data_IF_494025300366
#
_entry.id   IF_494025300366
#
_cell.length_a   1.000
_cell.length_b   1.000
_cell.length_c   1.000
_cell.angle_alpha   90.00
_cell.angle_beta   90.00
_cell.angle_gamma   90.00
#
_symmetry.space_group_name_H-M   'P 1'
#
loop_
_entity.id
_entity.type
_entity.pdbx_description
1 polymer ?
#
# COMPACT_ATOMS: atom_id res chain seq x y z
N UNK A 1 -2.08 -8.60 -4.75
CA UNK A 1 -0.84 -8.16 -3.85
C UNK A 1 -1.08 -7.03 -2.60
N UNK A 2 -0.66 -6.97 -1.18
CA UNK A 2 -1.15 -5.90 -0.43
C UNK A 2 -0.32 -4.55 -0.73
N UNK A 3 -0.04 -4.09 -1.83
CA UNK A 3 0.57 -2.77 -2.01
C UNK A 3 -0.26 -1.42 -2.85
N UNK A 4 -1.54 -1.79 -3.08
CA UNK A 4 -2.32 -0.87 -3.30
C UNK A 4 -1.73 0.15 -4.51
N UNK A 5 -0.89 -0.35 -5.05
CA UNK A 5 0.06 0.98 -6.18
C UNK A 5 -0.84 1.96 -6.76
N UNK A 6 -1.58 1.81 -7.21
CA UNK A 6 -2.29 2.88 -8.03
C UNK A 6 -3.05 3.91 -6.91
N UNK A 7 -2.78 3.61 -5.43
CA UNK A 7 -3.42 4.42 -4.78
C UNK A 7 -2.43 5.59 -4.13
N UNK A 8 -1.08 6.05 -4.47
CA UNK A 8 -0.52 6.14 -3.72
C UNK A 8 1.23 6.67 -4.78
N UNK A 9 1.68 5.80 -5.74
CA UNK A 9 2.90 5.58 -6.62
C UNK A 9 3.33 6.84 -7.31
N UNK A 10 3.91 6.93 -7.26
CA UNK A 10 4.80 8.58 -7.63
C UNK A 10 4.23 9.71 -6.45
N UNK A 11 3.52 9.69 -5.74
CA UNK A 11 3.17 11.22 -5.08
C UNK A 11 5.09 10.90 -4.45
N UNK A 12 5.04 10.22 -3.29
CA UNK A 12 6.47 10.52 -2.61
C UNK A 12 8.01 11.44 -3.63
N UNK A 13 8.43 10.75 -4.96
CA UNK A 13 8.88 11.29 -5.91
C UNK A 13 8.31 12.60 -6.44
N UNK A 14 6.78 12.80 -6.59
CA UNK A 14 6.69 14.39 -6.88
C UNK A 14 7.17 14.99 -6.07
N UNK A 15 6.68 15.23 -4.24
CA UNK A 15 6.88 15.77 -3.52
C UNK A 15 8.19 15.88 -3.30
N UNK A 16 9.17 14.90 -3.17
CA UNK A 16 10.62 14.91 -3.33
C UNK A 16 11.25 16.17 -4.39
N UNK A 17 10.69 15.87 -5.69
CA UNK A 17 11.01 16.75 -6.62
C UNK A 17 10.52 18.20 -6.85
N UNK A 18 9.42 18.52 -5.89
CA UNK A 18 8.81 20.01 -5.55
C UNK A 18 9.83 20.33 -4.47
N UNK A 19 9.99 19.72 -3.52
CA UNK A 19 10.56 20.48 -2.54
C UNK A 19 12.34 20.70 -3.18
N UNK A 20 12.96 19.76 -4.12
CA UNK A 20 14.71 19.89 -4.50
C UNK A 20 14.07 21.41 -5.54
N UNK A 21 12.96 21.22 -6.01
CA UNK A 21 13.00 22.78 -6.51
C UNK A 21 12.58 24.33 -5.74
N UNK A 22 12.06 23.69 -4.48
CA UNK A 22 11.78 24.96 -4.00
C UNK A 22 11.80 24.91 -2.01
N UNK A 23 13.31 24.63 -1.99
CA UNK A 23 14.24 24.35 -0.71
C UNK A 23 13.60 25.03 0.24
N UNK A 24 13.21 26.27 -0.01
CA UNK A 24 12.85 27.64 1.55
C UNK A 24 11.24 27.19 1.82
N UNK A 25 10.46 27.29 0.80
CA UNK A 25 8.90 27.46 0.90
C UNK A 25 8.12 25.89 0.80
N UNK A 26 8.69 25.48 -0.30
CA UNK A 26 8.16 24.35 -0.70
C UNK A 26 7.23 23.53 0.18
N UNK A 27 7.59 22.80 1.61
CA UNK A 27 7.14 21.95 2.53
C UNK A 27 5.89 23.23 3.14
N UNK A 28 5.95 24.57 3.76
CA UNK A 28 5.79 25.48 3.83
C UNK A 28 3.88 25.78 3.23
N UNK A 29 4.44 25.54 1.60
CA UNK A 29 3.11 25.92 0.93
C UNK A 29 2.42 24.25 0.84
N UNK A 30 2.70 23.39 0.87
CA UNK A 30 2.19 21.89 0.88
C UNK A 30 1.59 22.45 2.06
N UNK A 31 1.90 22.70 3.34
CA UNK A 31 1.13 22.26 4.63
C UNK A 31 -0.41 23.92 4.35
N UNK A 32 -0.04 24.67 4.07
CA UNK A 32 -0.57 25.68 4.08
C UNK A 32 -2.01 25.18 2.86
N UNK A 33 -1.45 24.18 1.75
CA UNK A 33 -2.79 23.72 0.81
C UNK A 33 -3.37 22.77 1.83
N UNK A 34 -3.17 22.10 2.81
CA UNK A 34 -3.36 21.01 3.21
C UNK A 34 -4.41 21.44 4.50
N UNK A 35 -4.08 22.89 5.20
CA UNK A 35 -5.15 23.65 5.80
C UNK A 35 -5.86 24.49 4.54
N UNK A 36 -5.60 24.53 3.71
CA UNK A 36 -6.83 25.46 2.97
C UNK A 36 -6.99 24.88 1.98
N UNK A 37 -7.05 24.28 1.37
CA UNK A 37 -7.69 23.86 0.24
C UNK A 37 -8.50 22.29 0.38
N UNK A 38 -9.41 22.05 0.15
CA UNK A 38 -10.39 20.35 0.88
C UNK A 38 -10.20 19.82 -0.06
N UNK A 39 -9.86 19.68 -1.70
CA UNK A 39 -9.78 18.93 -2.73
C UNK A 39 -8.33 18.19 -1.85
N UNK A 40 -7.45 18.79 -1.94
CA UNK A 40 -5.54 18.42 -1.38
C UNK A 40 -5.62 17.51 0.00
N UNK A 41 -6.84 17.76 0.83
CA UNK A 41 -7.26 17.52 2.26
C UNK A 41 -7.99 15.71 1.82
N UNK A 42 -8.48 16.01 0.99
CA UNK A 42 -9.34 14.88 0.83
C UNK A 42 -8.44 13.82 0.07
N UNK A 43 -7.61 14.27 -0.90
CA UNK A 43 -6.82 13.21 -1.26
C UNK A 43 -5.45 12.62 -0.78
N UNK A 44 -5.08 13.67 0.28
CA UNK A 44 -3.88 12.89 1.11
C UNK A 44 -4.88 12.12 2.11
N UNK A 45 -6.01 12.59 2.40
CA UNK A 45 -6.69 11.56 3.69
C UNK A 45 -6.93 10.28 2.85
N UNK A 46 -7.71 9.83 1.29
CA UNK A 46 -7.73 8.66 0.67
C UNK A 46 -6.61 8.06 0.85
N UNK A 47 -5.23 8.88 -0.18
CA UNK A 47 -3.85 7.86 0.54
C UNK A 47 -3.73 7.53 1.85
N UNK A 48 -3.90 8.10 2.70
CA UNK A 48 -3.31 7.78 4.07
C UNK A 48 -4.52 6.54 4.67
N UNK A 49 -5.25 6.50 4.37
CA UNK A 49 -6.14 5.05 3.94
C UNK A 49 -5.73 3.86 3.26
N UNK A 50 -5.32 4.28 1.98
CA UNK A 50 -4.67 3.19 1.64
C UNK A 50 -3.54 2.78 1.66
N UNK A 51 -2.76 3.56 2.29
CA UNK A 51 -0.88 3.34 2.64
C UNK A 51 -1.35 2.42 4.28
N UNK A 52 -2.55 3.02 4.83
CA UNK A 52 -3.02 2.53 6.59
C UNK A 52 -3.42 0.94 5.70
N UNK A 53 -3.55 0.22 4.34
CA UNK A 53 -4.31 -1.07 4.26
C UNK A 53 -3.39 -1.92 3.29
N UNK A 54 -2.12 -1.14 2.97
CA UNK A 54 -0.65 -1.58 2.31
C UNK A 54 0.22 -2.52 3.36
N UNK A 55 0.53 -3.30 3.05
CA UNK A 55 1.35 -4.06 3.78
C UNK A 55 2.98 -4.33 2.89
N UNK A 56 3.78 -4.22 3.30
CA UNK A 56 5.07 -4.11 2.46
C UNK A 56 6.05 -5.61 2.26
N UNK A 57 5.77 -6.20 3.18
CA UNK A 57 6.32 -7.52 3.94
C UNK A 57 5.27 -8.93 3.02
N UNK A 58 4.01 -8.74 3.48
CA UNK A 58 3.47 -9.40 2.55
C UNK A 58 3.54 -9.04 0.95
N UNK A 59 3.95 -8.01 0.23
CA UNK A 59 3.97 -7.41 -0.78
C UNK A 59 5.22 -8.36 -1.36
N UNK A 60 6.57 -8.25 -0.56
CA UNK A 60 7.50 -8.74 -0.85
C UNK A 60 7.22 -10.41 -1.11
N UNK A 61 6.43 -11.03 -0.16
CA UNK A 61 5.97 -12.57 -0.54
C UNK A 61 5.48 -12.92 -2.01
N UNK A 62 4.54 -12.19 -2.10
CA UNK A 62 4.21 -12.44 -3.45
C UNK A 62 5.07 -11.61 -4.95
N UNK A 63 6.36 -11.02 -4.58
CA UNK A 63 7.34 -10.23 -5.44
C UNK A 63 8.00 -11.67 -5.68
N UNK A 64 8.20 -12.70 -4.86
CA UNK A 64 8.82 -14.36 -4.62
C UNK A 64 8.45 -15.05 -5.39
N UNK A 65 6.93 -14.67 -5.95
CA UNK A 65 6.17 -15.56 -7.21
C UNK A 65 6.98 -15.28 -8.46
N UNK A 66 8.01 -14.36 -8.79
CA UNK A 66 8.52 -14.19 -9.88
C UNK A 66 9.53 -14.84 -9.87
N UNK A 67 9.96 -15.55 -11.26
CA UNK A 67 10.84 -16.51 -11.42
C UNK A 67 11.97 -15.45 -11.77
N UNK A 68 11.93 -14.69 -12.85
CA UNK A 68 12.83 -13.48 -13.16
C UNK A 68 13.31 -12.93 -11.74
N UNK A 69 14.66 -12.87 -11.46
CA UNK A 69 15.15 -12.63 -9.94
C UNK A 69 15.98 -11.27 -10.33
N UNK A 70 16.32 -11.07 -11.71
CA UNK A 70 16.73 -9.61 -11.72
C UNK A 70 15.73 -8.56 -12.12
N UNK A 71 14.20 -8.89 -12.65
CA UNK A 71 13.35 -8.17 -12.69
C UNK A 71 13.12 -8.24 -11.43
N UNK A 72 12.93 -8.93 -10.38
CA UNK A 72 12.40 -8.52 -8.33
C UNK A 72 13.26 -7.72 -8.39
N UNK A 73 14.36 -7.78 -8.08
CA UNK A 73 15.33 -7.20 -7.97
C UNK A 73 15.44 -5.73 -8.65
N UNK A 74 15.56 -5.78 -9.17
CA UNK A 74 15.28 -4.15 -10.23
C UNK A 74 14.07 -3.25 -9.62
N UNK A 75 12.52 -4.04 -9.71
CA UNK A 75 11.80 -3.41 -9.47
C UNK A 75 11.32 -3.52 -8.19
N UNK A 76 11.26 -4.10 -7.23
CA UNK A 76 10.76 -4.24 -5.45
C UNK A 76 11.42 -3.28 -4.91
N UNK A 77 12.58 -3.46 -4.75
CA UNK A 77 13.64 -2.39 -4.08
C UNK A 77 12.85 -0.98 -4.63
N UNK A 78 12.72 -0.37 -5.92
CA UNK A 78 11.93 0.98 -5.66
C UNK A 78 10.78 0.69 -5.05
N UNK A 79 9.89 0.09 -5.71
CA UNK A 79 8.19 -0.08 -4.92
C UNK A 79 8.35 0.59 -3.31
N UNK A 80 9.60 -0.64 -2.84
CA UNK A 80 9.52 -0.21 -1.43
C UNK A 80 10.17 1.06 -0.76
N UNK A 81 10.68 1.89 -1.71
CA UNK A 81 11.08 3.16 -1.31
C UNK A 81 10.61 3.70 -1.63
N UNK A 82 10.03 3.95 -2.82
CA UNK A 82 8.81 5.17 -3.32
C UNK A 82 7.38 5.07 -1.91
N UNK A 83 7.28 3.84 -1.68
CA UNK A 83 6.14 3.30 -0.57
C UNK A 83 6.34 3.82 1.17
N UNK A 84 7.73 4.07 0.84
CA UNK A 84 8.61 4.26 2.03
C UNK A 84 8.01 6.08 2.20
N UNK A 85 9.12 6.58 1.16
CA UNK A 85 9.07 7.98 0.81
C UNK A 85 7.14 8.59 0.90
N UNK A 86 6.26 8.09 0.17
CA UNK A 86 4.81 8.30 0.49
C UNK A 86 4.49 8.47 1.64
N UNK A 87 5.08 7.95 2.97
CA UNK A 87 4.17 7.96 4.20
C UNK A 87 5.05 8.97 4.74
N UNK A 88 6.72 8.78 4.27
CA UNK A 88 7.39 10.24 5.04
C UNK A 88 6.83 11.62 4.49
N UNK A 89 6.57 11.84 3.39
CA UNK A 89 6.12 13.31 3.23
C UNK A 89 4.56 12.99 3.46
N UNK A 90 4.00 12.34 3.18
CA UNK A 90 2.30 12.20 3.78
C UNK A 90 2.51 13.24 4.87
N UNK A 91 3.05 12.30 6.05
CA UNK A 91 2.79 12.20 7.47
C UNK A 91 3.45 14.04 7.86
N UNK A 92 4.64 14.40 7.09
CA UNK A 92 5.25 15.56 7.04
C UNK A 92 4.27 16.66 6.63
N UNK A 93 3.95 16.63 5.42
CA UNK A 93 2.72 17.56 4.70
C UNK A 93 1.43 17.50 5.66
N UNK A 94 0.97 16.56 6.20
CA UNK A 94 -0.38 16.61 7.23
C UNK A 94 0.12 16.73 8.81
N UNK A 95 0.98 16.77 9.25
CA UNK A 95 1.35 16.80 10.56
C UNK A 95 1.53 15.61 11.65
N UNK A 96 1.22 14.41 11.09
CA UNK A 96 0.76 13.31 11.95
C UNK A 96 1.86 12.76 12.20
N UNK A 97 1.77 11.71 13.14
CA UNK A 97 2.70 10.94 13.83
C UNK A 97 3.21 9.16 13.30
N UNK A 98 1.56 9.22 12.71
CA UNK A 98 1.50 7.90 12.14
C UNK A 98 0.18 8.21 10.96
N UNK A 99 -0.36 7.14 10.16
CA UNK A 99 -1.02 6.77 9.46
C UNK A 99 -2.22 6.68 10.08
N UNK A 100 -3.46 7.64 9.65
CA UNK A 100 -4.82 7.06 10.57
C UNK A 100 -4.48 8.03 11.96
N UNK A 101 -3.94 9.07 11.97
CA UNK A 101 -3.88 9.69 13.77
C UNK A 101 -5.27 10.47 13.50
N UNK A 102 -5.78 10.70 12.47
CA UNK A 102 -7.31 11.63 12.57
C UNK A 102 -8.12 11.08 12.46
N UNK A 103 -8.84 9.43 12.29
CA UNK A 103 -9.04 8.52 12.47
C UNK A 103 -8.84 7.03 13.04
N UNK A 104 -9.10 7.39 14.38
CA UNK A 104 -8.72 6.31 15.41
C UNK A 104 -9.34 5.70 15.17
N UNK A 105 -10.81 5.27 14.62
CA UNK A 105 -11.60 4.31 14.80
C UNK A 105 -11.47 3.23 13.41
N UNK A 106 -10.83 4.12 12.44
CA UNK A 106 -10.93 3.76 11.07
C UNK A 106 -9.24 2.84 11.64
N UNK A 107 -8.76 3.19 12.03
CA UNK A 107 -7.13 2.58 12.71
C UNK A 107 -7.47 1.46 12.98
N UNK A 108 -8.54 1.24 14.29
CA UNK A 108 -8.39 0.17 15.08
C UNK A 108 -9.45 -0.74 14.06
N UNK A 109 -10.36 -0.51 13.44
CA UNK A 109 -10.82 -1.23 12.57
C UNK A 109 -10.54 -1.85 11.86
N UNK A 110 -9.13 -1.25 10.49
CA UNK A 110 -8.28 -1.78 9.96
C UNK A 110 -7.33 -2.77 10.33
N UNK A 111 -6.75 -2.56 11.58
CA UNK A 111 -6.25 -3.49 12.75
C UNK A 111 -6.84 -4.43 13.22
N UNK A 112 -7.79 -4.78 13.63
CA UNK A 112 -8.38 -5.69 13.67
C UNK A 112 -8.84 -6.90 12.98
N UNK A 113 -8.53 -6.43 11.37
CA UNK A 113 -8.90 -7.34 10.71
C UNK A 113 -7.58 -8.00 9.92
N UNK A 114 -6.35 -7.28 10.40
CA UNK A 114 -4.78 -8.19 9.98
C UNK A 114 -4.92 -9.58 10.41
N UNK A 115 -4.99 -9.97 11.46
CA UNK A 115 -5.23 -10.56 12.13
C UNK A 115 -6.13 -12.37 10.97
N UNK A 116 -7.05 -12.10 10.73
CA UNK A 116 -7.80 -12.58 9.54
C UNK A 116 -7.12 -13.12 7.77
N UNK A 117 -6.83 -11.54 8.00
CA UNK A 117 -6.36 -11.23 6.20
C UNK A 117 -4.80 -11.67 6.38
N UNK A 118 -4.19 -11.65 6.91
CA UNK A 118 -2.39 -11.86 6.97
C UNK A 118 -2.58 -13.86 6.60
N UNK A 119 -2.77 -14.79 7.52
CA UNK A 119 -2.89 -15.72 6.75
C UNK A 119 -3.56 -16.11 5.46
N UNK A 120 -4.44 -15.32 4.92
CA UNK A 120 -4.97 -15.79 3.69
C UNK A 120 -4.03 -15.34 2.66
N UNK A 121 -3.44 -14.11 2.90
CA UNK A 121 -2.26 -13.62 1.86
C UNK A 121 -1.06 -14.96 2.08
N UNK A 122 -0.74 -15.36 2.93
CA UNK A 122 0.26 -16.47 3.20
C UNK A 122 -0.21 -17.91 2.34
N UNK A 123 -1.43 -18.08 2.25
CA UNK A 123 -2.35 -19.41 1.95
C UNK A 123 -2.58 -18.67 0.44
N UNK A 124 -2.95 -18.12 -0.33
CA UNK A 124 -2.94 -17.64 -1.53
C UNK A 124 -1.44 -17.62 -2.42
N UNK A 125 -0.50 -17.08 -1.33
CA UNK A 125 0.66 -16.41 -2.01
C UNK A 125 1.53 -18.59 -2.63
N UNK A 126 0.94 -19.36 -1.64
CA UNK A 126 1.45 -20.50 -1.63
C UNK A 126 0.56 -21.41 -2.51
N UNK A 127 -1.28 -20.63 -2.55
CA UNK A 127 -1.70 -21.60 -4.12
C UNK A 127 -1.35 -21.00 -5.01
N UNK A 128 -1.21 -19.94 -5.09
CA UNK A 128 -0.67 -19.04 -7.11
C UNK A 128 0.71 -19.77 -6.81
N UNK A 129 1.52 -19.96 -5.90
CA UNK A 129 2.77 -20.80 -6.51
C UNK A 129 2.89 -22.23 -7.02
N UNK A 130 1.94 -23.23 -6.57
CA UNK A 130 1.74 -24.62 -6.82
C UNK A 130 1.07 -24.22 -8.47
N UNK A 131 -0.12 -23.27 -8.08
CA UNK A 131 -1.27 -23.15 -9.75
C UNK A 131 0.18 -23.06 -10.72
N UNK A 132 0.82 -22.00 -10.51
CA UNK A 132 1.92 -21.89 -12.02
C UNK A 132 2.78 -22.54 -11.95
N UNK A 133 3.37 -23.54 -11.26
CA UNK A 133 3.97 -24.91 -11.36
C UNK A 133 3.41 -25.74 -11.98
N UNK A 134 2.22 -25.90 -12.43
CA UNK A 134 1.52 -27.01 -12.92
C UNK A 134 0.27 -27.74 -12.21
N UNK A 135 0.28 -27.13 -10.97
CA UNK A 135 -0.88 -28.17 -10.09
C UNK A 135 -2.58 -27.30 -10.63
N UNK A 136 -3.16 -28.48 -11.15
CA UNK A 136 -4.48 -27.93 -11.99
C UNK A 136 -5.72 -28.83 -11.53
N UNK A 137 -5.27 -29.05 -9.96
CA UNK A 137 -6.51 -29.51 -9.30
C UNK A 137 -7.44 -28.45 -9.27
N UNK A 138 -9.00 -29.19 -9.41
CA UNK A 138 -9.84 -27.59 -8.86
C UNK A 138 -9.81 -27.17 -7.61
N UNK A 139 -9.41 -27.94 -6.70
CA UNK A 139 -9.71 -27.67 -5.60
C UNK A 139 -8.50 -26.56 -5.43
N UNK A 140 -7.19 -26.33 -6.02
CA UNK A 140 -6.01 -25.40 -5.46
C UNK A 140 -7.41 -23.77 -6.36
N UNK A 141 -7.42 -24.22 -7.88
CA UNK A 141 -8.50 -22.96 -8.24
C UNK A 141 -9.27 -22.51 -7.30
N UNK A 142 -10.34 -23.26 -6.44
CA UNK A 142 -11.03 -23.10 -5.62
C UNK A 142 -10.90 -22.29 -4.58
N UNK A 143 -9.74 -22.73 -4.15
CA UNK A 143 -9.42 -22.29 -3.06
C UNK A 143 -8.57 -20.25 -3.14
N UNK A 144 -7.95 -20.53 -4.58
CA UNK A 144 -7.74 -19.30 -4.98
C UNK A 144 -8.64 -18.32 -4.84
N UNK A 145 -9.30 -18.68 -5.25
CA UNK A 145 -11.07 -18.10 -5.73
C UNK A 145 -11.90 -17.42 -4.13
N UNK A 146 -11.68 -18.32 -3.67
CA UNK A 146 -11.90 -17.81 -1.94
C UNK A 146 -11.25 -17.04 -1.15
N UNK A 147 -10.01 -17.38 -1.41
CA UNK A 147 -8.87 -16.34 -0.59
C UNK A 147 -8.75 -14.77 -1.78
N UNK A 148 -8.97 -14.57 -2.88
CA UNK A 148 -9.48 -13.27 -3.17
C UNK A 148 -10.18 -12.51 -2.75
N UNK A 149 -11.86 -13.44 -2.31
CA UNK A 149 -12.86 -13.31 -2.03
C UNK A 149 -12.24 -13.03 -0.20
N UNK A 150 -11.79 -13.45 0.03
CA UNK A 150 -11.65 -13.09 1.61
C UNK A 150 -10.92 -12.20 1.83
N UNK A 151 -9.73 -11.97 1.25
CA UNK A 151 -9.19 -10.22 1.11
C UNK A 151 -9.54 -9.63 0.77
N UNK A 152 -10.83 -9.33 -0.22
CA UNK A 152 -11.62 -8.64 -0.85
C UNK A 152 -12.58 -7.90 0.01
N UNK A 153 -13.06 -8.99 0.94
CA UNK A 153 -13.67 -8.96 1.96
C UNK A 153 -13.58 -8.00 3.15
N UNK A 154 -12.63 -8.23 3.72
CA UNK A 154 -11.74 -7.77 4.53
C UNK A 154 -11.06 -5.76 4.43
N UNK A 155 -10.54 -5.80 3.23
CA UNK A 155 -10.14 -4.83 2.52
C UNK A 155 -10.40 -3.69 2.57
N UNK A 156 -12.50 -3.94 1.65
CA UNK A 156 -13.34 -3.19 1.41
C UNK A 156 -12.88 -2.24 0.71
N UNK A 157 -13.07 -1.21 0.64
CA UNK A 157 -12.13 0.35 -0.64
C UNK A 157 -10.82 0.51 -0.49
N UNK A 158 -10.23 0.32 -1.30
CA UNK A 158 -8.95 0.31 -1.93
C UNK A 158 -8.17 1.11 -2.08
N UNK A 159 -9.06 2.17 -2.71
CA UNK A 159 -8.86 3.31 -4.10
C UNK A 159 -10.10 3.92 -4.80
#
# INVERSE_FOLDING_TARGET
CRLMLPGWYGFGTAIKAWLAARPRDGMRILREMYREWPFFQTLLSNMDMVLAKSNIAIASRYAELVEDTELREAIFPRLRAEWQYTIEMLLAITGQQALLDQNPLLARSIKNRFPYLDPLNHVQVELLRRHRAGDTDERVVQAIHLTINGIAAGLRNSG
#
